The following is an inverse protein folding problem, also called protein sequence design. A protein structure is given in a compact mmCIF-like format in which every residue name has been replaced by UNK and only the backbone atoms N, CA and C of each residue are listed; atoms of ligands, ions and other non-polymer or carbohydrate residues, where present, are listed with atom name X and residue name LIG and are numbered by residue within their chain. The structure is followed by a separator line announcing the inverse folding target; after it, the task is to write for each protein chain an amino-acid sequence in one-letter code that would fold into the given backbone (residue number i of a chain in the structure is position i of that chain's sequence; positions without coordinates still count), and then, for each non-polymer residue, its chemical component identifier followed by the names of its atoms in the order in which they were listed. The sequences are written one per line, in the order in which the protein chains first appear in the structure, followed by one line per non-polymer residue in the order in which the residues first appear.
data_IF_830496064869
#
_entry.id   IF_830496064869
#
_cell.length_a   1.000
_cell.length_b   1.000
_cell.length_c   1.000
_cell.angle_alpha   90.00
_cell.angle_beta   90.00
_cell.angle_gamma   90.00
#
_symmetry.space_group_name_H-M   'P 1'
#
loop_
_entity.id
_entity.type
_entity.pdbx_description
1 polymer ?
#
# COMPACT_ATOMS: atom_id res chain seq x y z
N UNK A 1 1.19 -17.99 -20.93
CA UNK A 1 0.31 -17.76 -19.47
C UNK A 1 1.09 -17.38 -18.07
N UNK A 2 0.01 -16.67 -17.67
CA UNK A 2 0.65 -15.78 -16.57
C UNK A 2 0.21 -17.10 -15.41
N UNK A 3 1.41 -17.12 -14.73
CA UNK A 3 0.64 -17.95 -12.73
C UNK A 3 0.82 -16.23 -11.73
N UNK A 4 -0.56 -16.21 -11.66
CA UNK A 4 -0.40 -14.99 -10.52
C UNK A 4 -0.37 -15.57 -8.88
N UNK A 5 0.40 -15.13 -8.29
CA UNK A 5 0.62 -15.17 -6.59
C UNK A 5 0.44 -14.36 -5.91
N UNK A 6 -1.18 -14.18 -5.29
CA UNK A 6 -1.31 -13.16 -4.74
C UNK A 6 -0.64 -13.55 -3.27
N UNK A 7 -0.56 -12.06 -2.51
CA UNK A 7 -0.69 -12.06 -1.31
C UNK A 7 -1.49 -12.95 -0.34
N UNK A 8 -1.81 -12.96 1.06
CA UNK A 8 -2.20 -13.31 1.66
C UNK A 8 -3.74 -12.66 1.31
N UNK A 9 -4.92 -13.04 1.14
CA UNK A 9 -6.23 -11.73 1.33
C UNK A 9 -7.00 -12.07 2.58
N UNK A 10 -6.39 -11.32 3.59
CA UNK A 10 -6.50 -11.49 4.86
C UNK A 10 -7.50 -9.94 4.49
N UNK A 11 -8.77 -9.28 5.19
CA UNK A 11 -9.34 -7.99 5.28
C UNK A 11 -8.77 -7.47 5.60
N UNK A 12 -7.81 -7.30 7.19
CA UNK A 12 -6.90 -6.35 7.73
C UNK A 12 -5.91 -5.71 6.91
N UNK A 13 -5.43 -6.54 5.36
CA UNK A 13 -4.27 -6.27 4.64
C UNK A 13 -5.17 -4.69 3.98
N UNK A 14 -4.28 -4.20 3.88
CA UNK A 14 -4.38 -2.92 2.80
C UNK A 14 -4.32 -3.34 1.31
N UNK A 15 -3.74 -4.57 1.21
CA UNK A 15 -3.50 -4.92 -0.02
C UNK A 15 -5.20 -5.92 -0.59
N UNK A 16 -6.05 -6.42 0.46
CA UNK A 16 -7.30 -7.39 0.48
C UNK A 16 -8.00 -7.16 -1.12
N UNK A 17 -8.32 -6.03 -1.37
CA UNK A 17 -8.87 -5.70 -2.81
C UNK A 17 -8.23 -6.03 -3.60
N UNK A 18 -6.85 -6.15 -3.76
CA UNK A 18 -6.07 -6.03 -4.87
C UNK A 18 -5.92 -8.02 -4.90
N UNK A 19 -5.33 -8.51 -4.21
CA UNK A 19 -4.95 -9.63 -4.13
C UNK A 19 -5.99 -10.91 -3.17
N UNK A 20 -7.22 -10.56 -3.20
CA UNK A 20 -8.63 -11.40 -3.13
C UNK A 20 -8.60 -12.03 -4.52
N UNK A 21 -9.58 -13.26 -4.68
CA UNK A 21 -10.61 -13.45 -5.78
C UNK A 21 -11.22 -13.11 -5.99
N UNK A 22 -11.25 -12.38 -7.36
CA UNK A 22 -11.71 -11.67 -8.37
C UNK A 22 -11.36 -10.28 -7.94
N UNK A 23 -10.39 -10.11 -7.33
CA UNK A 23 -9.54 -8.83 -6.75
C UNK A 23 -9.42 -7.74 -8.04
N UNK A 24 -8.63 -6.92 -7.50
CA UNK A 24 -7.95 -5.56 -8.76
C UNK A 24 -7.07 -6.33 -9.41
N UNK A 25 -5.93 -7.57 -9.48
CA UNK A 25 -5.64 -8.19 -10.30
C UNK A 25 -6.16 -8.86 -11.15
N UNK A 26 -6.67 -10.05 -10.76
CA UNK A 26 -7.64 -10.49 -11.53
C UNK A 26 -8.76 -9.65 -12.61
N UNK A 27 -9.30 -8.86 -12.08
CA UNK A 27 -10.08 -7.59 -12.82
C UNK A 27 -9.53 -7.26 -13.82
N UNK A 28 -8.46 -6.99 -13.83
CA UNK A 28 -7.62 -6.15 -15.21
C UNK A 28 -6.66 -7.47 -15.41
N UNK A 29 -6.55 -8.29 -15.28
CA UNK A 29 -6.13 -9.60 -16.14
C UNK A 29 -7.19 -10.17 -17.22
N UNK A 30 -8.63 -10.27 -16.47
CA UNK A 30 -10.02 -10.62 -17.46
C UNK A 30 -9.88 -9.31 -18.12
N UNK A 31 -9.66 -8.09 -17.87
CA UNK A 31 -10.15 -6.83 -18.62
C UNK A 31 -9.20 -7.02 -19.76
N UNK A 32 -8.14 -7.36 -19.88
CA UNK A 32 -6.96 -7.07 -20.87
C UNK A 32 -6.70 -8.03 -21.29
N UNK A 33 -7.52 -9.69 -21.12
CA UNK A 33 -7.63 -10.58 -21.90
C UNK A 33 -6.40 -11.32 -21.75
N UNK A 34 -5.88 -11.17 -20.32
CA UNK A 34 -4.37 -12.22 -19.65
C UNK A 34 -5.29 -13.38 -19.50
N UNK A 35 -4.63 -14.78 -20.03
CA UNK A 35 -4.68 -16.11 -19.44
C UNK A 35 -3.97 -16.40 -18.18
N UNK A 36 -4.63 -16.60 -17.34
CA UNK A 36 -3.93 -16.47 -15.95
C UNK A 36 -4.40 -18.09 -14.57
N UNK A 37 -3.71 -18.09 -14.33
CA UNK A 37 -3.70 -19.42 -13.14
C UNK A 37 -3.69 -18.82 -11.47
N UNK A 38 -4.64 -18.36 -10.63
CA UNK A 38 -3.74 -18.18 -9.58
C UNK A 38 -3.13 -19.09 -8.63
N UNK A 39 -2.44 -18.92 -7.85
CA UNK A 39 -1.60 -19.75 -7.01
C UNK A 39 -1.90 -19.30 -5.55
N UNK A 40 -3.19 -20.20 -5.18
CA UNK A 40 -3.63 -19.27 -3.65
C UNK A 40 -2.69 -20.24 -2.46
N UNK A 41 -1.97 -19.77 -1.53
CA UNK A 41 -1.48 -20.56 -0.18
C UNK A 41 -2.53 -20.77 0.81
N UNK A 42 -1.88 -21.72 1.71
CA UNK A 42 -2.17 -22.44 2.58
C UNK A 42 -2.63 -21.42 3.92
N UNK A 43 -3.49 -21.30 4.32
CA UNK A 43 -3.94 -19.88 5.20
C UNK A 43 -3.67 -20.86 6.72
N UNK A 44 -2.80 -20.58 7.74
CA UNK A 44 -2.90 -20.81 9.26
C UNK A 44 -3.90 -20.29 9.82
N UNK A 45 -4.41 -19.61 9.41
CA UNK A 45 -5.78 -18.90 10.27
C UNK A 45 -6.85 -18.29 8.86
N UNK A 46 -7.67 -17.16 9.63
CA UNK A 46 -8.44 -16.41 9.04
C UNK A 46 -8.00 -14.84 9.36
N UNK A 47 -7.18 -14.64 10.26
CA UNK A 47 -7.15 -13.59 10.35
C UNK A 47 -6.15 -13.31 10.96
N UNK A 48 -4.57 -11.77 10.80
CA UNK A 48 -3.45 -11.77 11.08
C UNK A 48 -3.27 -11.80 12.76
N UNK A 49 -2.57 -12.66 13.25
CA UNK A 49 -2.25 -13.20 14.97
C UNK A 49 -1.36 -11.94 15.33
N UNK A 50 -0.03 -12.19 14.50
CA UNK A 50 0.62 -10.86 15.45
C UNK A 50 0.64 -9.15 15.05
N UNK A 51 -0.18 -9.15 14.22
CA UNK A 51 -0.09 -7.36 13.86
C UNK A 51 -1.06 -7.64 12.49
N UNK A 52 -1.71 -6.18 12.45
CA UNK A 52 -2.52 -5.57 11.79
C UNK A 52 -1.96 -6.00 9.97
N UNK A 53 -0.66 -5.86 10.26
CA UNK A 53 0.03 -6.00 9.04
C UNK A 53 1.35 -6.86 8.51
N UNK A 54 1.41 -7.61 9.34
CA UNK A 54 2.28 -8.35 9.38
C UNK A 54 1.89 -9.64 10.46
N UNK A 55 1.89 -11.24 10.11
CA UNK A 55 2.06 -12.13 10.68
C UNK A 55 3.18 -12.98 10.08
N UNK A 56 4.03 -12.85 10.71
CA UNK A 56 5.41 -13.67 10.53
C UNK A 56 5.09 -15.33 9.96
N UNK A 57 4.68 -15.97 11.10
CA UNK A 57 4.01 -16.90 10.87
C UNK A 57 2.90 -17.84 9.36
N UNK A 58 2.30 -17.08 9.64
CA UNK A 58 1.17 -17.05 9.06
C UNK A 58 1.40 -16.52 7.39
N UNK A 59 1.91 -15.19 7.26
CA UNK A 59 2.95 -15.34 5.70
C UNK A 59 3.52 -16.09 5.12
N UNK A 60 4.44 -16.53 6.34
CA UNK A 60 5.59 -17.72 5.22
C UNK A 60 4.85 -18.85 5.33
N UNK A 61 3.96 -19.37 6.25
CA UNK A 61 3.63 -20.96 5.66
C UNK A 61 2.52 -20.79 4.30
N UNK A 62 2.05 -19.36 4.01
CA UNK A 62 1.35 -19.16 3.04
C UNK A 62 1.74 -19.11 1.74
N UNK A 63 2.83 -18.42 1.81
CA UNK A 63 3.51 -17.83 0.32
C UNK A 63 4.79 -19.22 0.16
N UNK A 64 5.11 -20.00 1.02
CA UNK A 64 6.10 -20.78 1.06
C UNK A 64 5.26 -22.23 0.56
N UNK A 65 3.97 -22.21 0.82
CA UNK A 65 2.81 -23.50 -0.03
C UNK A 65 2.71 -23.15 -1.18
N UNK A 66 2.78 -21.93 -1.54
CA UNK A 66 2.36 -21.29 -2.67
C UNK A 66 3.66 -21.98 -3.70
N UNK A 67 4.81 -21.49 -3.36
CA UNK A 67 5.89 -21.85 -3.99
C UNK A 67 5.42 -23.27 -4.15
N UNK A 68 5.28 -24.66 -3.20
CA UNK A 68 5.34 -26.19 -3.22
C UNK A 68 3.98 -26.57 -4.39
N UNK A 69 3.25 -25.31 -4.52
CA UNK A 69 2.07 -25.95 -5.52
C UNK A 69 2.87 -25.78 -6.97
N UNK A 70 3.46 -24.22 -7.26
CA UNK A 70 4.91 -24.13 -8.24
C UNK A 70 5.61 -24.98 -8.52
N UNK A 71 6.41 -25.37 -7.44
CA UNK A 71 7.32 -26.45 -7.83
C UNK A 71 7.02 -27.77 -8.24
N UNK A 72 5.64 -28.12 -8.24
CA UNK A 72 4.79 -29.17 -8.45
C UNK A 72 4.33 -29.09 -10.05
N UNK A 73 3.94 -28.43 -9.98
CA UNK A 73 3.56 -27.41 -11.96
C UNK A 73 4.59 -27.93 -12.59
N UNK A 74 5.70 -27.48 -12.12
CA UNK A 74 7.34 -27.51 -13.26
C UNK A 74 7.63 -28.68 -13.07
N UNK A 75 7.32 -29.84 -12.25
CA UNK A 75 8.25 -30.91 -12.20
C UNK A 75 7.02 -31.51 -13.26
N UNK A 76 5.30 -31.69 -13.17
CA UNK A 76 4.64 -32.09 -13.90
C UNK A 76 4.69 -31.57 -15.33
N UNK A 77 5.68 -30.87 -16.04
CA UNK A 77 5.60 -30.02 -16.99
C UNK A 77 4.44 -28.90 -17.52
N UNK A 78 4.08 -28.52 -16.35
CA UNK A 78 2.26 -27.68 -16.98
C UNK A 78 3.32 -26.02 -16.80
N UNK A 79 4.24 -25.86 -16.10
CA UNK A 79 5.02 -24.18 -16.24
C UNK A 79 6.25 -24.81 -17.19
N UNK A 80 5.91 -24.01 -18.32
CA UNK A 80 7.40 -23.98 -19.56
C UNK A 80 8.04 -22.59 -19.51
N UNK A 81 8.74 -22.60 -20.48
CA UNK A 81 9.97 -21.88 -21.05
C UNK A 81 8.75 -20.44 -21.15
N UNK A 82 7.92 -20.59 -21.95
CA UNK A 82 7.12 -19.32 -22.27
C UNK A 82 6.25 -18.42 -21.46
N UNK A 83 6.48 -19.58 -19.92
CA UNK A 83 4.91 -18.90 -18.74
C UNK A 83 5.81 -17.89 -17.81
N UNK A 84 5.06 -16.79 -17.35
CA UNK A 84 5.55 -15.91 -16.78
C UNK A 84 4.44 -16.27 -14.94
N UNK A 85 5.68 -15.89 -13.70
CA UNK A 85 5.19 -16.44 -12.94
C UNK A 85 5.66 -14.65 -12.29
N UNK A 86 3.78 -14.22 -11.58
CA UNK A 86 4.47 -13.34 -11.11
C UNK A 86 3.33 -13.25 -9.39
N UNK A 87 4.59 -12.67 -8.80
CA UNK A 87 4.43 -12.48 -7.30
C UNK A 87 4.37 -10.98 -6.57
N UNK A 88 3.04 -10.80 -5.89
CA UNK A 88 2.76 -9.51 -5.26
C UNK A 88 3.75 -8.60 -4.69
N UNK A 89 4.75 -9.81 -4.12
CA UNK A 89 5.69 -9.44 -2.84
C UNK A 89 7.16 -9.93 -3.24
N UNK A 90 8.00 -8.88 -3.33
CA UNK A 90 9.46 -8.80 -3.69
C UNK A 90 10.40 -9.85 -2.42
N UNK A 91 9.74 -9.91 -1.34
CA UNK A 91 9.53 -10.49 0.00
C UNK A 91 8.88 -11.57 0.11
N UNK A 92 9.21 -12.55 -1.05
CA UNK A 92 8.24 -13.67 -1.36
C UNK A 92 9.10 -14.75 -0.11
N UNK A 93 8.69 -15.32 0.66
CA UNK A 93 9.61 -16.64 1.49
C UNK A 93 9.63 -17.59 0.33
N UNK A 94 10.49 -18.39 0.14
CA UNK A 94 10.80 -19.81 -0.75
C UNK A 94 10.90 -19.63 -2.50
N UNK A 95 11.19 -18.07 -2.41
CA UNK A 95 11.28 -17.77 -4.08
C UNK A 95 12.41 -18.01 -4.45
N UNK A 96 13.38 -18.36 -3.83
CA UNK A 96 14.58 -18.86 -4.09
C UNK A 96 14.74 -20.26 -4.85
N UNK A 97 14.12 -21.11 -4.35
CA UNK A 97 13.47 -22.23 -4.78
C UNK A 97 13.26 -22.23 -6.29
N UNK A 98 12.17 -21.56 -7.09
CA UNK A 98 12.13 -20.93 -8.17
C UNK A 98 13.58 -20.52 -9.09
N UNK A 99 14.10 -19.87 -8.35
CA UNK A 99 15.79 -19.43 -9.19
C UNK A 99 16.26 -20.56 -9.53
N UNK A 100 16.27 -21.01 -8.12
CA UNK A 100 17.13 -22.79 -8.62
C UNK A 100 16.99 -23.31 -9.46
N UNK A 101 15.46 -23.80 -9.38
CA UNK A 101 15.20 -24.57 -9.97
C UNK A 101 15.39 -23.99 -11.87
N UNK A 102 15.00 -22.99 -11.92
CA UNK A 102 15.32 -22.29 -13.53
C UNK A 102 16.66 -22.36 -13.66
N UNK A 103 17.41 -21.87 -12.73
CA UNK A 103 19.20 -22.53 -13.08
C UNK A 103 19.64 -24.10 -13.13
N UNK A 104 19.29 -24.44 -12.37
CA UNK A 104 19.62 -26.08 -12.63
C UNK A 104 18.59 -26.72 -14.06
N UNK A 105 17.87 -26.58 -14.15
CA UNK A 105 16.58 -27.13 -15.23
C UNK A 105 17.10 -26.18 -16.38
N UNK A 106 17.68 -25.48 -16.89
CA UNK A 106 18.45 -24.51 -17.56
C UNK A 106 16.46 -23.57 -18.36
N UNK A 107 15.81 -23.68 -17.46
CA UNK A 107 14.33 -23.12 -17.67
C UNK A 107 14.14 -21.69 -17.98
N UNK A 108 13.82 -21.10 -18.78
CA UNK A 108 13.39 -19.66 -19.48
C UNK A 108 11.79 -18.92 -19.15
N UNK A 109 11.35 -19.46 -18.17
CA UNK A 109 10.44 -18.93 -17.87
C UNK A 109 11.23 -17.59 -16.87
N UNK A 110 10.08 -16.60 -17.11
CA UNK A 110 10.13 -15.30 -16.35
C UNK A 110 9.63 -15.07 -15.26
N UNK A 111 10.28 -14.71 -13.58
CA UNK A 111 9.21 -13.87 -12.95
C UNK A 111 9.50 -12.22 -12.30
N UNK A 112 8.44 -12.13 -12.32
CA UNK A 112 8.11 -10.67 -11.27
C UNK A 112 7.67 -10.06 -10.59
N UNK A 113 7.75 -9.22 -9.95
CA UNK A 113 7.32 -8.73 -8.80
C UNK A 113 6.93 -7.58 -8.37
N UNK A 114 6.62 -6.93 -7.29
CA UNK A 114 6.08 -5.89 -6.72
C UNK A 114 6.79 -5.52 -5.36
N UNK A 115 7.40 -4.63 -5.24
CA UNK A 115 8.40 -3.69 -4.16
C UNK A 115 7.22 -3.21 -3.29
N UNK A 116 6.95 -3.68 -2.18
CA UNK A 116 5.97 -3.06 -0.64
C UNK A 116 6.99 -2.46 0.12
N UNK A 117 8.22 -3.10 0.51
CA UNK A 117 8.99 -2.83 1.62
C UNK A 117 10.44 -3.27 0.99
N UNK A 118 11.70 -2.80 1.82
CA UNK A 118 12.72 -2.82 1.84
C UNK A 118 13.73 -1.80 2.50
N UNK A 119 15.13 -2.45 2.82
CA UNK A 119 16.02 -2.21 3.15
C UNK A 119 17.06 -1.02 3.11
N UNK A 120 16.92 -0.58 2.34
CA UNK A 120 17.05 0.84 1.70
C UNK A 120 16.02 2.62 2.33
N UNK A 121 14.96 2.11 2.93
CA UNK A 121 14.68 3.00 3.35
C UNK A 121 14.66 2.92 4.98
N UNK A 122 15.41 3.77 5.56
CA UNK A 122 15.81 4.44 6.77
C UNK A 122 14.43 4.21 8.01
N UNK A 123 13.25 4.93 7.68
CA UNK A 123 12.11 4.99 8.02
C UNK A 123 11.32 3.35 8.16
N UNK A 124 11.71 2.55 7.49
CA UNK A 124 10.68 1.19 6.96
C UNK A 124 11.14 -0.17 7.98
N UNK A 125 10.21 -0.67 8.60
CA UNK A 125 10.28 -1.49 9.41
C UNK A 125 12.18 -3.01 8.63
N UNK A 126 11.83 -3.43 7.56
CA UNK A 126 12.85 -3.72 7.17
C UNK A 126 14.31 -3.18 7.20
N UNK A 127 14.28 -1.98 7.67
CA UNK A 127 15.89 -1.27 7.60
C UNK A 127 16.49 -1.74 9.46
N UNK A 128 15.94 -2.08 10.04
CA UNK A 128 16.25 -2.57 11.31
C UNK A 128 17.14 -4.33 10.78
N UNK A 129 16.59 -5.05 10.09
CA UNK A 129 17.25 -6.15 9.37
C UNK A 129 18.06 -5.80 8.48
N UNK A 130 18.58 -4.95 7.96
CA UNK A 130 19.45 -4.75 6.81
C UNK A 130 20.39 -4.99 6.39
N UNK A 131 21.16 -5.61 7.79
CA UNK A 131 21.73 -6.02 7.69
C UNK A 131 22.43 -7.34 6.88
N UNK A 132 21.17 -8.83 7.60
CA UNK A 132 21.26 -9.34 6.64
C UNK A 132 20.21 -9.57 5.54
N UNK A 133 19.59 -8.55 5.49
CA UNK A 133 18.20 -8.74 4.72
C UNK A 133 18.88 -8.35 3.53
N UNK A 134 19.66 -7.14 3.41
CA UNK A 134 20.45 -6.12 2.15
C UNK A 134 20.89 -7.15 0.91
N UNK A 135 22.21 -8.22 1.72
CA UNK A 135 22.76 -8.83 0.51
C UNK A 135 21.45 -9.96 -0.30
N UNK A 136 20.81 -10.69 1.02
CA UNK A 136 19.29 -11.21 0.21
C UNK A 136 18.88 -10.98 -1.05
N UNK A 137 18.24 -9.33 -0.82
CA UNK A 137 17.12 -8.56 -1.63
C UNK A 137 18.36 -7.98 -2.94
N UNK A 138 19.83 -7.85 -2.30
CA UNK A 138 20.38 -7.88 -3.80
C UNK A 138 20.65 -9.01 -4.53
N UNK A 139 20.58 -10.74 -3.99
CA UNK A 139 20.46 -12.11 -4.53
C UNK A 139 19.37 -11.83 -5.39
N UNK A 140 18.11 -11.96 -4.42
CA UNK A 140 16.61 -11.92 -5.41
C UNK A 140 16.75 -10.70 -6.59
N UNK A 141 16.99 -9.61 -6.69
CA UNK A 141 16.76 -8.75 -7.47
C UNK A 141 17.73 -9.05 -8.66
N UNK A 142 18.82 -9.70 -8.80
CA UNK A 142 19.66 -9.98 -9.75
C UNK A 142 18.48 -11.16 -10.67
N UNK A 143 17.83 -11.77 -9.85
CA UNK A 143 16.96 -13.51 -10.21
C UNK A 143 16.11 -12.73 -11.26
N UNK A 144 14.92 -12.00 -10.52
CA UNK A 144 13.77 -11.65 -11.19
C UNK A 144 14.12 -10.69 -12.42
N UNK A 145 12.93 -10.77 -13.34
CA UNK A 145 12.96 -10.45 -14.48
C UNK A 145 12.30 -9.27 -14.78
N UNK A 146 11.30 -9.14 -14.11
CA UNK A 146 10.53 -7.38 -14.08
C UNK A 146 10.09 -7.57 -12.18
N UNK A 147 10.45 -6.26 -12.16
CA UNK A 147 10.63 -5.53 -10.70
C UNK A 147 9.77 -4.58 -10.84
N UNK A 148 8.78 -4.18 -10.03
CA UNK A 148 8.33 -2.93 -10.10
C UNK A 148 8.19 -2.17 -8.90
N UNK A 149 8.06 -0.55 -9.13
CA UNK A 149 7.66 -0.56 -7.97
C UNK A 149 6.94 1.49 -7.93
N UNK A 150 6.34 1.74 -7.08
CA UNK A 150 5.12 2.43 -7.06
C UNK A 150 5.99 4.36 -6.65
N UNK A 151 7.55 3.97 -7.26
CA UNK A 151 7.99 4.98 -6.55
C UNK A 151 9.06 5.54 -7.24
N UNK A 152 9.39 6.63 -7.98
CA UNK A 152 10.43 6.62 -9.12
C UNK A 152 11.90 6.79 -7.60
N UNK A 153 12.03 7.49 -6.47
CA UNK A 153 12.65 7.55 -6.11
C UNK A 153 13.56 5.90 -5.62
N UNK A 154 12.34 5.83 -4.78
CA UNK A 154 12.62 3.84 -4.59
C UNK A 154 13.16 3.44 -5.75
N UNK A 155 13.05 3.20 -6.77
CA UNK A 155 13.54 3.06 -7.99
C UNK A 155 15.00 3.19 -7.66
N UNK A 156 15.50 4.37 -7.33
CA UNK A 156 16.99 5.00 -7.79
C UNK A 156 17.72 4.41 -6.75
N UNK A 157 17.42 4.61 -5.92
CA UNK A 157 17.36 4.05 -4.01
C UNK A 157 17.82 2.36 -4.40
N UNK A 158 17.59 1.50 -4.84
CA UNK A 158 16.91 0.12 -5.52
C UNK A 158 18.38 -0.46 -6.02
N UNK A 159 18.34 0.64 -7.21
CA UNK A 159 19.39 0.63 -8.46
C UNK A 159 20.77 0.98 -7.54
N UNK A 160 21.29 1.72 -6.87
CA UNK A 160 22.12 2.47 -6.16
C UNK A 160 22.58 1.25 -5.52
N UNK A 161 22.01 0.85 -4.37
CA UNK A 161 22.13 -0.35 -3.66
C UNK A 161 21.99 -1.69 -3.82
N UNK A 162 21.95 -1.70 -5.20
CA UNK A 162 22.63 -2.99 -5.84
C UNK A 162 21.44 -4.11 -5.76
N UNK A 163 20.15 -3.81 -5.53
CA UNK A 163 19.32 -4.64 -5.37
C UNK A 163 18.46 -4.95 -6.24
N UNK A 164 18.35 -3.54 -7.31
CA UNK A 164 17.83 -3.87 -8.66
C UNK A 164 19.11 -3.46 -9.70
N UNK A 165 18.79 -4.47 -11.24
CA UNK A 165 19.42 -3.28 -12.15
C UNK A 165 18.30 -2.23 -12.88
N UNK A 166 18.88 -1.41 -13.21
CA UNK A 166 18.24 -0.25 -14.26
C UNK A 166 17.25 -1.00 -15.32
N UNK A 167 17.79 -2.18 -15.91
CA UNK A 167 16.82 -2.51 -17.57
C UNK A 167 15.83 -3.76 -16.34
N UNK A 168 15.90 -4.21 -14.90
CA UNK A 168 15.05 -4.81 -14.25
C UNK A 168 13.76 -4.01 -13.52
N UNK A 169 14.03 -2.94 -13.04
CA UNK A 169 12.97 -2.66 -11.93
C UNK A 169 12.48 -1.52 -13.21
N UNK A 170 10.99 -1.32 -12.97
CA UNK A 170 10.17 -0.41 -13.64
C UNK A 170 9.47 0.61 -12.58
N UNK A 171 9.19 1.85 -12.42
CA UNK A 171 8.18 2.50 -12.24
C UNK A 171 6.99 2.50 -12.69
N UNK A 172 6.05 2.10 -12.22
CA UNK A 172 4.82 2.08 -12.73
C UNK A 172 3.77 2.62 -12.07
N UNK A 173 3.61 2.82 -11.14
CA UNK A 173 2.62 3.23 -9.93
C UNK A 173 2.15 2.31 -9.02
N UNK A 174 1.07 2.52 -8.24
CA UNK A 174 0.54 1.37 -7.36
C UNK A 174 -0.54 1.00 -7.77
N UNK A 175 -0.63 -0.11 -7.76
CA UNK A 175 -1.67 -1.79 -8.80
C UNK A 175 -2.78 -1.36 -8.22
N UNK A 176 -3.31 -0.19 -8.11
CA UNK A 176 -4.81 0.50 -8.24
C UNK A 176 -5.81 0.34 -8.74
N UNK A 177 -7.40 -0.19 -8.46
CA UNK A 177 -8.14 -0.10 -9.22
C UNK A 177 -9.65 0.42 -8.53
N UNK A 178 -9.84 1.61 -8.89
CA UNK A 178 -10.84 2.86 -8.23
C UNK A 178 -12.11 2.32 -8.54
N UNK A 179 -12.90 1.67 -9.85
CA UNK A 179 -13.55 1.54 -10.50
C UNK A 179 -14.17 -0.02 -9.45
N UNK A 180 -12.86 -0.76 -9.53
CA UNK A 180 -13.20 -2.13 -9.41
C UNK A 180 -13.40 -1.90 -7.20
N UNK A 181 -12.93 -0.90 -6.95
CA UNK A 181 -13.06 -0.90 -5.20
C UNK A 181 -15.07 -0.44 -5.07
N UNK A 182 -14.68 0.90 -6.41
CA UNK A 182 -16.18 0.87 -5.92
C UNK A 182 -17.62 0.06 -6.17
N UNK A 183 -17.39 -0.85 -6.98
CA UNK A 183 -18.04 -2.15 -7.35
C UNK A 183 -18.35 -2.93 -5.90
N UNK A 184 -17.21 -3.20 -5.48
CA UNK A 184 -17.04 -3.90 -4.33
C UNK A 184 -17.38 -3.65 -3.16
N UNK A 185 -17.50 -2.25 -2.98
CA UNK A 185 -17.93 -1.38 -1.78
C UNK A 185 -19.13 -1.65 -1.91
N UNK A 186 -20.21 -1.77 -3.17
CA UNK A 186 -21.56 -1.38 -3.37
C UNK A 186 -21.75 -3.10 -3.30
N UNK A 187 -21.16 -4.05 -3.83
CA UNK A 187 -21.23 -5.55 -3.36
C UNK A 187 -21.39 -5.97 -1.85
N UNK A 188 -20.40 -5.04 -0.68
CA UNK A 188 -20.75 -4.72 0.78
C UNK A 188 -21.93 -4.13 1.49
N UNK A 189 -22.28 -3.15 0.54
CA UNK A 189 -23.44 -2.71 1.03
C UNK A 189 -23.31 -1.27 1.32
N UNK A 190 -22.29 -0.84 0.78
CA UNK A 190 -21.78 0.52 0.90
C UNK A 190 -22.64 1.74 0.46
N UNK A 191 -22.88 2.79 1.40
CA UNK A 191 -24.14 4.02 0.62
C UNK A 191 -22.85 5.19 0.97
N UNK A 192 -23.23 5.65 0.06
CA UNK A 192 -22.58 7.08 -0.07
C UNK A 192 -22.90 7.85 0.69
N UNK A 193 -22.55 8.90 1.30
CA UNK A 193 -22.62 9.80 2.49
C UNK A 193 -22.27 11.29 1.95
N UNK A 194 -23.11 12.08 2.84
CA UNK A 194 -23.04 13.99 2.58
C UNK A 194 -21.08 14.14 3.40
N UNK A 195 -20.63 14.97 2.56
CA UNK A 195 -19.32 15.61 3.06
C UNK A 195 -19.68 16.45 4.24
N UNK A 196 -19.00 15.78 5.74
CA UNK A 196 -18.59 16.45 7.27
C UNK A 196 -17.47 17.01 7.12
N UNK A 197 -17.75 18.41 7.95
CA UNK A 197 -16.77 19.45 8.21
C UNK A 197 -15.72 18.73 9.05
N UNK A 198 -14.76 17.42 8.69
CA UNK A 198 -13.68 16.83 9.69
C UNK A 198 -12.55 16.85 9.12
N UNK A 199 -10.93 16.61 9.36
CA UNK A 199 -10.43 16.13 8.70
C UNK A 199 -9.81 14.34 8.94
N UNK A 200 -9.90 13.63 8.52
CA UNK A 200 -9.42 11.87 8.67
C UNK A 200 -8.20 11.88 8.51
N UNK A 201 -7.17 11.22 9.79
CA UNK A 201 -5.72 10.68 9.56
C UNK A 201 -6.52 9.07 9.34
N UNK A 202 -6.16 8.70 8.50
CA UNK A 202 -6.36 7.56 7.77
C UNK A 202 -5.05 6.72 8.15
N UNK A 203 -4.05 6.66 8.56
CA UNK A 203 -2.62 5.89 8.63
C UNK A 203 -2.92 4.97 9.68
N UNK A 204 -1.91 4.14 9.87
CA UNK A 204 -1.59 3.54 11.30
C UNK A 204 -1.03 4.84 12.60
N UNK A 205 -1.01 4.46 13.68
CA UNK A 205 -0.49 5.13 14.29
C UNK A 205 0.24 5.05 15.17
N UNK A 206 1.43 4.24 14.38
CA UNK A 206 3.11 3.84 15.17
C UNK A 206 4.24 5.08 14.56
N UNK A 207 5.63 4.77 14.92
CA UNK A 207 6.41 6.24 15.20
C UNK A 207 6.62 6.52 13.36
N UNK A 208 6.49 5.84 12.29
CA UNK A 208 6.59 5.79 11.26
C UNK A 208 5.90 6.86 10.30
N UNK A 209 4.62 7.26 11.33
CA UNK A 209 3.64 7.83 10.87
C UNK A 209 3.71 9.21 11.58
N UNK A 210 4.36 9.85 11.95
CA UNK A 210 4.72 11.12 13.06
C UNK A 210 3.16 11.24 13.72
N UNK A 211 3.07 10.37 14.83
CA UNK A 211 1.50 10.33 15.26
C UNK A 211 1.62 11.76 16.29
N UNK A 212 2.85 12.46 16.58
CA UNK A 212 3.46 13.29 17.26
C UNK A 212 2.76 14.65 17.01
N UNK A 213 3.27 14.93 14.90
CA UNK A 213 2.92 16.37 14.60
C UNK A 213 1.61 16.23 14.52
N UNK A 214 1.03 14.85 14.08
CA UNK A 214 -0.51 15.09 14.01
C UNK A 214 -1.36 15.50 15.44
N UNK A 215 -1.16 15.30 16.16
CA UNK A 215 -1.32 15.79 17.87
C UNK A 215 -0.99 17.13 18.05
N UNK A 216 0.14 17.72 17.18
CA UNK A 216 0.35 18.82 17.35
C UNK A 216 -0.73 19.74 16.89
N UNK A 217 -0.80 19.29 15.54
CA UNK A 217 -1.83 20.10 14.41
C UNK A 217 -3.43 20.21 15.14
N UNK A 218 -3.77 19.02 15.56
CA UNK A 218 -5.07 19.08 16.47
C UNK A 218 -5.44 20.11 17.36
N UNK A 219 -4.35 20.28 18.34
CA UNK A 219 -4.15 21.43 19.21
C UNK A 219 -3.91 22.99 18.56
N UNK A 220 -3.26 22.77 17.59
CA UNK A 220 -3.29 23.93 16.67
C UNK A 220 -4.28 24.44 16.05
N UNK A 221 -5.25 23.44 16.15
CA UNK A 221 -6.88 23.64 14.96
C UNK A 221 -7.63 23.48 16.19
N UNK A 222 -8.12 24.20 17.40
CA UNK A 222 -9.04 23.54 18.16
C UNK A 222 -10.53 23.84 17.55
N UNK A 223 -10.62 24.23 16.40
CA UNK A 223 -12.08 24.77 15.82
C UNK A 223 -12.37 23.65 14.61
N UNK A 224 -11.46 23.03 14.60
CA UNK A 224 -11.65 22.05 13.49
C UNK A 224 -11.70 20.12 13.56
N UNK A 225 -12.69 19.85 13.95
CA UNK A 225 -12.63 18.32 13.87
C UNK A 225 -12.09 17.46 13.48
N UNK A 226 -11.61 16.57 14.18
CA UNK A 226 -10.76 15.44 13.57
C UNK A 226 -11.11 14.37 14.18
N UNK A 227 -10.83 12.90 13.02
CA UNK A 227 -11.30 11.80 13.19
C UNK A 227 -10.07 11.24 13.18
N UNK A 228 -9.96 10.00 13.85
CA UNK A 228 -8.39 9.02 14.04
C UNK A 228 -9.03 7.58 13.83
N UNK A 229 -8.59 6.79 12.84
CA UNK A 229 -8.78 5.53 12.34
C UNK A 229 -8.05 4.46 13.22
N UNK A 230 -8.62 3.77 14.31
CA UNK A 230 -7.74 3.08 14.81
C UNK A 230 -7.70 1.46 14.82
N UNK A 231 -7.35 0.89 13.53
CA UNK A 231 -7.62 -0.70 13.03
C UNK A 231 -6.70 -1.64 14.13
N UNK A 232 -6.69 -1.29 15.51
CA UNK A 232 -6.41 -2.26 16.74
C UNK A 232 -7.51 -2.23 17.46
N UNK A 233 -8.33 -3.19 17.65
CA UNK A 233 -9.82 -3.61 18.42
C UNK A 233 -9.49 -3.27 19.69
N UNK A 234 -8.82 -4.66 20.24
CA UNK A 234 -8.85 -4.93 21.42
C UNK A 234 -6.84 -4.48 21.85
N UNK A 235 -6.29 -4.15 21.23
CA UNK A 235 -4.96 -3.57 21.62
C UNK A 235 -4.39 -1.59 21.64
N UNK A 236 -3.71 -1.31 22.12
CA UNK A 236 -3.16 -0.03 22.43
C UNK A 236 -3.26 0.49 20.94
N UNK A 237 -3.47 1.82 20.21
CA UNK A 237 -3.68 2.55 18.92
C UNK A 237 -2.04 2.34 18.22
N UNK A 238 -1.34 2.45 19.20
CA UNK A 238 0.61 2.63 18.75
C UNK A 238 0.90 1.81 20.58
N UNK A 239 2.55 1.34 20.04
CA UNK A 239 3.37 1.01 21.40
C UNK A 239 4.27 2.09 22.27
N UNK A 240 4.12 3.05 21.81
CA UNK A 240 4.69 4.11 22.05
C UNK A 240 3.69 5.17 23.25
N UNK A 241 4.37 4.69 24.56
CA UNK A 241 3.56 5.59 25.15
C UNK A 241 3.48 7.22 25.48
N UNK A 242 4.06 7.79 25.21
CA UNK A 242 4.11 9.00 25.03
C UNK A 242 2.83 9.87 24.22
N UNK A 243 2.65 9.12 22.89
CA UNK A 243 1.92 9.40 22.04
C UNK A 243 0.56 8.87 22.36
N UNK A 244 0.25 7.81 23.27
CA UNK A 244 -0.83 7.47 24.15
C UNK A 244 -1.43 7.89 24.73
N UNK A 245 -0.37 8.65 25.69
CA UNK A 245 -0.89 9.58 27.16
C UNK A 245 -1.25 10.98 26.83
N UNK A 246 -0.52 11.47 25.93
CA UNK A 246 -0.68 12.54 24.86
C UNK A 246 -2.36 12.53 23.97
N UNK A 247 -2.38 11.75 23.47
CA UNK A 247 -3.63 11.23 22.52
C UNK A 247 -5.02 11.50 24.14
N UNK A 248 -4.96 10.42 24.85
CA UNK A 248 -5.83 10.31 25.94
C UNK A 248 -5.74 11.23 26.50
N UNK A 249 -5.16 12.17 26.69
CA UNK A 249 -5.28 13.65 27.63
C UNK A 249 -6.00 14.52 26.44
N UNK A 250 -5.74 14.75 25.18
CA UNK A 250 -6.53 15.36 23.84
C UNK A 250 -8.23 14.90 23.70
N UNK A 251 -8.02 13.35 23.91
CA UNK A 251 -9.78 13.27 23.83
C UNK A 251 -10.55 13.11 24.87
N UNK A 252 -9.90 13.30 26.10
CA UNK A 252 -10.51 13.81 27.28
C UNK A 252 -10.66 14.98 27.88
N UNK A 253 -10.64 15.87 27.03
CA UNK A 253 -11.22 17.29 27.53
C UNK A 253 -11.82 17.55 27.27
N UNK A 254 -12.85 18.61 28.21
CA UNK A 254 -14.15 18.79 27.56
C UNK A 254 -14.36 20.16 26.25
N UNK A 255 -15.62 19.70 25.51
CA UNK A 255 -15.75 19.92 23.96
C UNK A 255 -13.89 19.81 23.22
N UNK A 256 -13.47 18.09 23.13
CA UNK A 256 -12.11 17.72 22.32
C UNK A 256 -12.83 17.62 21.00
N UNK A 257 -11.94 18.30 20.08
CA UNK A 257 -11.93 18.16 18.67
C UNK A 257 -11.25 16.90 17.96
N UNK A 258 -11.28 15.76 18.63
CA UNK A 258 -10.71 14.85 17.89
C UNK A 258 -11.62 13.35 18.52
N UNK A 259 -11.75 13.09 17.99
CA UNK A 259 -12.81 11.55 18.15
C UNK A 259 -11.78 10.38 17.20
N UNK A 260 -11.55 9.45 18.09
CA UNK A 260 -11.03 7.83 17.61
C UNK A 260 -11.78 6.88 17.36
N UNK A 261 -12.01 6.11 15.95
CA UNK A 261 -13.18 5.41 15.76
C UNK A 261 -11.87 4.17 15.48
N UNK A 262 -12.37 2.99 16.69
CA UNK A 262 -12.34 1.97 16.78
C UNK A 262 -12.84 0.94 15.90
N UNK A 263 -12.12 0.68 14.38
CA UNK A 263 -12.68 -0.17 13.50
C UNK A 263 -11.58 -0.87 12.55
N UNK A 264 -11.99 -2.50 12.12
CA UNK A 264 -11.60 -3.40 11.21
C UNK A 264 -12.30 -3.17 10.21
N UNK A 265 -13.29 -3.43 10.36
CA UNK A 265 -14.42 -3.08 8.88
C UNK A 265 -14.24 -1.89 7.59
N UNK A 266 -14.09 -2.31 6.95
CA UNK A 266 -13.64 -1.62 5.17
C UNK A 266 -15.01 -1.25 4.94
N UNK A 267 -16.02 -1.21 5.41
CA UNK A 267 -17.47 -0.18 5.32
C UNK A 267 -17.18 0.98 5.99
N UNK A 268 -17.16 0.48 7.28
CA UNK A 268 -16.73 1.75 8.51
C UNK A 268 -15.55 2.54 7.75
N UNK A 269 -14.27 1.95 7.40
CA UNK A 269 -13.32 2.65 6.87
C UNK A 269 -13.58 4.10 5.82
N UNK A 270 -14.45 3.25 4.75
CA UNK A 270 -14.65 3.78 3.77
C UNK A 270 -15.48 4.94 3.34
N UNK A 271 -16.53 4.81 4.15
CA UNK A 271 -18.13 5.61 5.24
C UNK A 271 -17.03 7.00 5.74
N UNK A 272 -16.13 6.84 6.78
CA UNK A 272 -15.60 7.95 7.31
C UNK A 272 -14.48 8.21 6.57
N UNK A 273 -13.91 7.97 5.17
CA UNK A 273 -13.39 8.64 3.58
C UNK A 273 -14.37 9.01 3.15
N UNK A 274 -15.46 8.83 2.85
CA UNK A 274 -16.26 9.06 2.41
C UNK A 274 -17.28 10.52 2.89
N UNK A 275 -17.22 10.74 3.40
CA UNK A 275 -17.83 11.38 4.51
C UNK A 275 -16.47 12.57 5.09
N UNK A 276 -15.49 12.70 4.95
CA UNK A 276 -14.23 13.37 5.11
C UNK A 276 -14.50 14.54 4.38
N UNK A 277 -14.10 15.74 4.65
CA UNK A 277 -13.26 16.39 3.58
C UNK A 277 -11.95 16.60 3.25
N UNK A 278 -11.31 16.80 3.98
CA UNK A 278 -9.96 16.45 4.16
C UNK A 278 -9.56 15.28 4.72
N UNK A 279 -8.35 14.95 4.08
CA UNK A 279 -7.72 13.30 4.27
C UNK A 279 -6.37 13.98 4.78
N UNK A 280 -5.22 14.11 6.19
CA UNK A 280 -4.11 14.54 6.39
C UNK A 280 -3.33 13.29 6.62
N UNK A 281 -1.87 13.39 6.15
CA UNK A 281 -0.80 12.22 5.95
C UNK A 281 -0.13 13.65 6.76
N UNK A 282 1.08 12.93 7.19
CA UNK A 282 2.45 13.31 7.99
C UNK A 282 3.25 12.15 7.65
N UNK A 283 3.30 10.91 7.40
CA UNK A 283 4.10 9.89 7.45
C UNK A 283 5.62 10.05 7.13
N UNK A 284 6.15 9.62 7.97
CA UNK A 284 7.81 9.37 7.49
C UNK A 284 8.34 8.37 6.12
N UNK A 285 7.66 7.24 6.36
CA UNK A 285 7.82 6.15 6.07
C UNK A 285 7.06 6.18 4.69
N UNK A 286 5.78 6.43 3.91
CA UNK A 286 5.05 6.53 2.94
C UNK A 286 5.56 7.00 1.08
N UNK A 287 6.24 6.23 0.59
CA UNK A 287 6.34 6.52 -1.08
C UNK A 287 5.25 7.40 -1.66
N UNK A 288 4.65 6.38 -1.74
CA UNK A 288 2.90 7.19 -2.65
C UNK A 288 2.04 6.17 -1.58
N UNK A 289 1.38 6.89 -1.12
CA UNK A 289 0.25 6.35 -0.19
C UNK A 289 -0.99 5.96 -0.86
N UNK A 290 -1.14 4.82 -0.22
CA UNK A 290 -2.85 4.04 -0.94
C UNK A 290 -4.02 5.26 -0.12
N UNK A 291 -3.69 5.77 0.77
CA UNK A 291 -4.72 6.98 1.60
C UNK A 291 -4.96 7.65 0.38
N UNK A 292 -4.03 8.53 -0.04
CA UNK A 292 -4.28 9.50 -1.24
C UNK A 292 -4.86 8.79 -2.14
N UNK A 293 -4.71 7.87 -2.90
CA UNK A 293 -5.34 7.46 -3.90
C UNK A 293 -7.02 7.07 -3.55
N UNK A 294 -7.17 6.60 -2.27
CA UNK A 294 -8.59 6.70 -1.84
C UNK A 294 -8.87 8.09 -1.40
N UNK A 295 -7.89 8.68 -0.48
CA UNK A 295 -9.16 10.17 -0.41
C UNK A 295 -9.56 10.91 -1.85
N UNK A 296 -8.83 10.76 -3.26
CA UNK A 296 -8.92 11.34 -4.43
C UNK A 296 -10.22 10.58 -4.42
N UNK A 297 -10.35 9.52 -4.52
CA UNK A 297 -11.55 8.37 -5.08
C UNK A 297 -12.81 9.12 -4.52
N UNK A 298 -12.32 9.49 -3.65
CA UNK A 298 -13.62 9.42 -2.38
C UNK A 298 -13.62 10.64 -2.08
N UNK A 299 -13.42 11.99 -3.58
CA UNK A 299 -13.20 13.19 -3.48
C UNK A 299 -13.28 13.85 -1.87
N UNK A 300 -12.21 13.39 -1.12
CA UNK A 300 -11.50 14.19 -0.27
C UNK A 300 -10.38 15.25 -0.80
N UNK A 301 -9.80 16.39 -0.24
CA UNK A 301 -9.01 17.23 -0.41
C UNK A 301 -7.79 16.62 0.45
N UNK A 302 -6.83 15.57 -0.50
CA UNK A 302 -5.41 15.66 0.18
C UNK A 302 -4.90 16.41 0.98
N UNK A 303 -4.26 16.40 2.03
CA UNK A 303 -2.82 17.27 2.56
C UNK A 303 -1.94 16.90 3.25
N UNK A 304 -0.51 16.45 2.49
CA UNK A 304 0.63 15.82 2.51
C UNK A 304 2.00 16.47 2.84
N UNK A 305 3.05 15.89 3.11
CA UNK A 305 3.68 16.77 3.45
C UNK A 305 4.92 16.38 2.47
N UNK A 306 5.84 17.56 1.69
CA UNK A 306 7.10 17.65 0.77
C UNK A 306 7.82 16.79 1.41
N UNK A 307 7.61 15.31 0.97
CA UNK A 307 8.14 14.54 1.56
C UNK A 307 7.95 13.10 0.07
N UNK A 308 9.26 12.65 0.09
CA UNK A 308 9.47 11.45 -1.10
C UNK A 308 8.87 11.74 -1.92
N UNK A 309 7.85 10.84 -3.01
CA UNK A 309 7.57 11.08 -4.24
C UNK A 309 5.70 11.82 -4.04
N UNK A 310 5.48 12.28 -3.12
CA UNK A 310 4.06 13.04 -2.53
C UNK A 310 4.24 14.59 -3.45
N UNK A 311 5.38 15.13 -3.75
CA UNK A 311 5.58 15.95 -4.54
C UNK A 311 5.14 16.09 -6.11
N UNK A 312 6.13 15.03 -6.83
CA UNK A 312 5.86 14.01 -7.53
C UNK A 312 4.17 13.75 -7.89
N UNK A 313 3.49 13.21 -6.97
CA UNK A 313 2.47 12.72 -7.32
C UNK A 313 1.52 13.72 -7.07
N UNK A 314 1.36 14.71 -6.37
CA UNK A 314 0.33 15.33 -6.53
C UNK A 314 0.91 16.93 -7.44
N UNK A 315 1.91 16.47 -8.59
CA UNK A 315 2.33 17.31 -9.99
C UNK A 315 2.54 18.63 -9.27
N UNK A 316 3.59 18.78 -7.70
CA UNK A 316 4.09 20.42 -7.53
C UNK A 316 3.03 21.15 -6.90
N UNK A 317 1.26 20.57 -6.96
CA UNK A 317 0.37 21.26 -6.73
C UNK A 317 0.54 21.59 -4.90
N UNK A 318 0.60 23.06 -4.92
CA UNK A 318 1.66 23.55 -3.49
C UNK A 318 -0.08 23.64 -2.63
N UNK A 319 -1.24 23.79 -2.84
CA UNK A 319 -2.36 23.89 -2.17
C UNK A 319 -2.54 22.34 -1.08
N UNK A 320 -2.03 21.48 -1.71
CA UNK A 320 -1.80 20.08 -0.88
C UNK A 320 -0.34 19.83 -0.32
N UNK A 321 0.33 20.45 -0.62
CA UNK A 321 1.80 19.97 -0.21
C UNK A 321 1.99 21.34 0.91
N UNK A 322 2.41 20.80 2.36
CA UNK A 322 3.43 21.24 3.46
C UNK A 322 4.86 21.11 3.83
N UNK A 323 5.57 21.58 4.03
CA UNK A 323 6.51 21.67 4.41
C UNK A 323 6.38 20.59 5.70
N UNK A 324 7.56 19.82 5.72
CA UNK A 324 7.45 18.29 6.57
C UNK A 324 7.51 19.12 8.02
N UNK A 325 6.69 18.60 8.93
CA UNK A 325 7.02 18.78 10.14
C UNK A 325 6.69 20.80 10.40
N UNK A 326 6.42 21.42 9.28
CA UNK A 326 6.34 23.14 9.47
C UNK A 326 4.42 23.20 9.38
N UNK A 327 4.57 23.13 11.14
CA UNK A 327 2.97 23.39 11.69
C UNK A 327 2.25 24.09 11.38
N UNK A 328 2.88 25.78 11.31
CA UNK A 328 1.64 26.86 10.60
C UNK A 328 1.67 26.82 9.79
N UNK A 329 2.48 25.92 8.26
CA UNK A 329 2.00 26.19 6.72
C UNK A 329 1.33 25.35 6.96
N UNK A 330 1.19 23.55 7.68
CA UNK A 330 0.55 23.02 8.04
C UNK A 330 -0.91 23.31 8.29
N UNK A 331 -1.19 24.05 9.19
CA UNK A 331 -2.38 24.88 9.70
C UNK A 331 -3.21 26.11 8.75
N UNK A 332 -2.35 26.86 7.96
CA UNK A 332 -3.02 27.35 7.15
C UNK A 332 -3.58 26.81 5.86
N UNK A 333 -2.19 25.60 5.34
CA UNK A 333 -3.30 24.72 4.40
C UNK A 333 -4.48 23.90 4.68
N UNK A 334 -4.52 23.57 5.90
CA UNK A 334 -5.70 22.68 6.04
C UNK A 334 -6.57 23.80 6.58
N UNK A 335 -6.73 24.43 7.19
CA UNK A 335 -8.01 26.01 7.27
C UNK A 335 -8.50 26.60 5.77
N UNK A 336 -7.97 26.35 4.76
CA UNK A 336 -7.83 27.14 3.41
C UNK A 336 -8.42 25.56 2.64
N UNK A 337 -8.55 24.58 3.08
CA UNK A 337 -8.88 23.08 2.25
C UNK A 337 -10.26 22.41 2.91
N UNK A 338 -10.38 23.14 4.03
CA UNK A 338 -11.67 23.15 4.63
C UNK A 338 -12.85 23.64 4.14
N UNK A 339 -12.34 24.86 3.44
CA UNK A 339 -13.61 25.87 2.48
C UNK A 339 -13.86 25.09 1.04
N UNK A 340 -12.48 24.67 0.90
CA UNK A 340 -12.16 24.66 -0.33
C UNK A 340 -12.88 23.62 -1.17
N UNK A 341 -13.91 23.36 -2.22
CA UNK A 341 -14.39 22.80 -2.91
C UNK A 341 -13.31 21.62 -3.55
N UNK A 342 -13.57 20.49 -3.74
CA UNK A 342 -12.80 19.47 -4.23
C UNK A 342 -12.48 19.51 -5.82
N UNK A 343 -11.13 19.53 -6.34
CA UNK A 343 -10.57 20.28 -7.35
C UNK A 343 -10.64 18.67 -8.23
N UNK A 344 -11.36 18.72 -9.32
CA UNK A 344 -11.59 17.04 -9.87
C UNK A 344 -10.30 16.59 -11.00
N UNK A 345 -9.23 17.89 -11.28
CA UNK A 345 -8.22 17.84 -11.82
C UNK A 345 -6.83 16.56 -11.01
N UNK A 346 -7.58 16.11 -9.09
CA UNK A 346 -6.69 15.45 -9.05
C UNK A 346 -7.17 13.80 -9.66
N UNK A 347 -8.24 13.82 -10.13
CA UNK A 347 -8.55 12.45 -10.78
C UNK A 347 -7.83 12.20 -11.67
N UNK A 348 -6.52 12.78 -12.05
CA UNK A 348 -5.76 12.49 -13.07
C UNK A 348 -4.59 11.76 -12.34
N UNK A 349 -4.18 11.60 -10.92
CA UNK A 349 -3.91 10.93 -10.25
C UNK A 349 -3.98 9.87 -10.14
N UNK A 350 -5.65 9.21 -9.91
CA UNK A 350 -5.94 8.27 -9.82
C UNK A 350 -6.14 7.60 -10.72
N UNK A 351 -6.54 8.44 -12.29
CA UNK A 351 -6.15 7.58 -13.30
C UNK A 351 -4.85 7.05 -14.08
N UNK A 352 -3.83 7.96 -13.53
CA UNK A 352 -2.50 7.41 -13.68
C UNK A 352 -2.33 5.89 -13.04
N UNK A 353 -2.75 5.72 -12.10
CA UNK A 353 -2.65 4.26 -11.34
C UNK A 353 -3.80 3.26 -11.47
N UNK A 354 -4.81 3.37 -11.95
CA UNK A 354 -5.71 3.06 -12.61
C UNK A 354 -4.46 2.24 -14.15
N UNK A 355 -4.30 2.89 -14.61
CA UNK A 355 -3.84 2.77 -15.76
C UNK A 355 -2.25 2.16 -15.52
N UNK A 356 -1.98 1.56 -14.28
CA UNK A 356 -0.52 0.95 -13.82
C UNK A 356 -1.04 -0.45 -14.10
N UNK A 357 -1.96 -0.96 -14.17
CA UNK A 357 -1.79 -2.55 -14.18
C UNK A 357 -1.75 -2.92 -15.59
N UNK A 358 -2.26 -1.57 -16.93
CA UNK A 358 -1.87 -1.68 -18.39
C UNK A 358 0.08 -1.85 -18.37
N UNK A 359 0.51 -0.95 -17.74
CA UNK A 359 1.70 -1.06 -17.86
C UNK A 359 2.89 -2.19 -17.16
N UNK A 360 1.72 -2.56 -16.18
CA UNK A 360 2.56 -4.26 -15.53
C UNK A 360 2.52 -5.19 -16.56
N UNK A 361 1.04 -5.22 -17.82
CA UNK A 361 1.07 -6.23 -18.32
C UNK A 361 1.29 -5.97 -20.00
N UNK A 362 1.88 -4.86 -20.06
CA UNK A 362 2.99 -4.52 -21.26
C UNK A 362 4.03 -4.91 -20.95
N UNK A 363 4.87 -4.59 -20.19
CA UNK A 363 6.48 -4.56 -19.47
C UNK A 363 6.23 -6.14 -19.52
N UNK A 364 5.18 -7.32 -19.27
CA UNK A 364 5.53 -8.30 -18.62
C UNK A 364 5.45 -9.20 -20.24
N UNK A 365 5.35 -8.14 -21.43
CA UNK A 365 4.41 -8.73 -22.64
C UNK A 365 3.24 -9.91 -22.66
N UNK A 366 2.33 -9.10 -22.27
CA UNK A 366 1.51 -10.53 -21.79
C UNK A 366 0.41 -9.76 -22.40
N UNK A 367 0.14 -8.49 -22.98
CA UNK A 367 -0.56 -7.90 -23.90
C UNK A 367 0.37 -7.49 -25.03
N UNK A 368 -0.87 -6.84 -26.42
CA UNK A 368 -0.40 -6.80 -27.76
C UNK A 368 -0.58 -5.35 -27.97
#
# INVERSE_FOLDING_TARGET
MLYYVPLEPYIERYTYFMSAEDGWAEDNFKRYGVQFVRIDGDKLGSTIKDGVVLDACGRSYYAMSQIMKLVKLINDGVITNSDIIYVEDFWHPGIESLFYIRHLKNMKFKIGTFIHAQSVDDTDFAWKMKEWMRPIEQGYGNQYDFIFTCSHILKQLCVVAGIAREDNIFHVGLPYNSKRLREQLTDMGFIPGEKEDYVLFASRFDDEKDPMFFLDLVEACPNIKFKLVNPRKDRPITSNNEVVVRLNSLVRRNNSNLEVVNTFDKLTYYQLLDCAKVVFNCADQDWVSWTLLEAITFRCNPLYPIWKDFEYELKGDTRYLYQKRNLDECKQKLEELMIMPFNYRLDDIVRKHDDSWYNYLDIMELIK
#
